data_IF_612704490683
#
_entry.id   IF_612704490683
#
_cell.length_a   1.000
_cell.length_b   1.000
_cell.length_c   1.000
_cell.angle_alpha   90.00
_cell.angle_beta   90.00
_cell.angle_gamma   90.00
#
_symmetry.space_group_name_H-M   'P 1'
#
loop_
_entity.id
_entity.type
_entity.pdbx_description
1 polymer ?
#
# COMPACT_ATOMS: atom_id res chain seq x y z
N UNK A 1 74.97 45.30 33.87
CA UNK A 1 74.05 45.33 34.52
C UNK A 1 73.10 45.09 34.06
N UNK A 2 71.75 44.64 33.24
CA UNK A 2 71.19 43.15 34.35
C UNK A 2 70.13 42.80 32.82
N UNK A 3 70.81 41.62 32.69
CA UNK A 3 69.75 39.95 32.53
C UNK A 3 68.72 40.08 32.08
N UNK A 4 67.94 39.43 31.32
CA UNK A 4 67.34 38.75 30.84
C UNK A 4 66.83 37.75 29.94
N UNK A 5 66.22 36.50 29.88
CA UNK A 5 66.98 35.16 29.31
C UNK A 5 65.98 34.51 27.55
N UNK A 6 67.02 33.92 27.52
CA UNK A 6 66.41 33.00 25.77
C UNK A 6 65.34 32.14 25.88
N UNK A 7 64.40 32.48 24.85
CA UNK A 7 63.13 31.22 24.65
C UNK A 7 62.84 30.82 23.58
N UNK A 8 63.19 30.01 23.13
CA UNK A 8 62.35 28.66 21.87
C UNK A 8 62.54 29.18 20.15
N UNK A 9 63.63 28.36 20.00
CA UNK A 9 63.82 27.30 18.45
C UNK A 9 62.05 27.18 18.14
N UNK A 10 61.65 27.63 17.18
CA UNK A 10 60.75 26.84 16.44
C UNK A 10 60.78 26.51 15.39
N UNK A 11 61.03 25.97 14.85
CA UNK A 11 61.36 25.34 13.58
C UNK A 11 60.50 25.94 12.58
N UNK A 12 60.60 26.85 11.85
CA UNK A 12 59.64 27.11 10.68
C UNK A 12 60.46 26.29 8.95
N UNK A 13 59.85 25.04 9.59
CA UNK A 13 60.19 23.89 8.25
C UNK A 13 58.61 24.85 7.19
N UNK A 14 59.68 25.38 6.22
CA UNK A 14 58.62 26.19 5.12
C UNK A 14 58.99 24.74 4.28
N UNK A 15 57.54 24.23 4.31
CA UNK A 15 56.76 23.28 3.10
C UNK A 15 57.30 24.17 1.57
N UNK A 16 58.04 24.00 1.06
CA UNK A 16 57.97 24.37 -0.16
C UNK A 16 57.83 22.84 -1.42
N UNK A 17 56.77 23.19 -1.95
CA UNK A 17 56.81 22.45 -3.09
C UNK A 17 55.77 21.54 -3.14
N UNK A 18 54.19 21.43 -3.62
CA UNK A 18 53.29 20.71 -3.76
C UNK A 18 53.61 19.47 -4.63
N UNK A 19 54.93 18.95 -5.30
CA UNK A 19 55.42 18.10 -6.07
C UNK A 19 55.57 16.81 -5.57
N UNK A 20 55.76 16.83 -4.35
CA UNK A 20 56.16 15.43 -3.51
C UNK A 20 55.06 14.53 -2.67
N UNK A 21 54.23 14.83 -2.95
CA UNK A 21 52.96 14.06 -2.63
C UNK A 21 52.30 12.79 -3.90
N UNK A 22 53.11 13.08 -5.27
CA UNK A 22 52.64 12.24 -6.27
C UNK A 22 53.89 11.14 -6.34
N UNK A 23 53.79 10.24 -5.31
CA UNK A 23 54.96 8.75 -5.55
C UNK A 23 54.38 8.65 -7.26
N UNK A 24 55.18 7.88 -7.94
CA UNK A 24 54.67 7.90 -9.55
C UNK A 24 54.81 6.03 -8.91
N UNK A 25 52.81 5.19 -9.56
CA UNK A 25 53.11 4.10 -9.39
C UNK A 25 53.87 3.36 -10.16
N UNK A 26 55.09 2.43 -10.08
CA UNK A 26 55.55 1.76 -10.53
C UNK A 26 55.06 0.65 -11.09
N UNK A 27 54.74 0.50 -12.53
CA UNK A 27 54.54 -0.70 -12.76
C UNK A 27 55.44 -1.93 -13.22
N UNK A 28 55.69 -2.40 -12.38
CA UNK A 28 56.80 -3.66 -12.19
C UNK A 28 56.66 -4.51 -11.21
N UNK A 29 55.53 -5.20 -10.91
CA UNK A 29 55.77 -6.47 -10.63
C UNK A 29 54.42 -7.06 -11.21
N UNK A 30 55.26 -8.19 -11.90
CA UNK A 30 54.82 -9.14 -12.60
C UNK A 30 54.42 -10.19 -11.47
N UNK A 31 53.11 -10.83 -11.38
CA UNK A 31 52.61 -11.46 -9.81
C UNK A 31 52.79 -12.62 -10.51
N UNK A 32 53.76 -13.51 -9.75
CA UNK A 32 54.67 -14.75 -9.68
C UNK A 32 53.29 -15.70 -9.38
N UNK A 33 52.38 -16.30 -10.66
CA UNK A 33 51.33 -17.15 -11.09
C UNK A 33 52.05 -18.33 -9.93
N UNK A 34 50.93 -18.19 -8.75
CA UNK A 34 51.16 -20.10 -7.97
C UNK A 34 50.74 -20.95 -8.20
N UNK A 35 51.47 -21.80 -8.48
CA UNK A 35 51.51 -23.20 -8.71
C UNK A 35 49.61 -23.78 -8.80
N UNK A 36 49.43 -24.12 -9.87
CA UNK A 36 48.28 -24.96 -9.57
C UNK A 36 47.92 -25.70 -8.30
N UNK A 37 46.89 -25.98 -7.18
CA UNK A 37 46.72 -27.08 -6.66
C UNK A 37 45.70 -27.72 -7.83
N UNK A 38 45.59 -29.29 -7.35
CA UNK A 38 45.23 -30.07 -8.52
C UNK A 38 43.13 -29.61 -8.28
N UNK A 39 42.97 -30.00 -9.13
CA UNK A 39 41.28 -29.88 -9.35
C UNK A 39 40.18 -30.59 -8.00
N UNK A 40 40.25 -30.64 -7.06
CA UNK A 40 39.30 -30.36 -5.83
C UNK A 40 37.75 -30.30 -6.42
N UNK A 41 37.12 -31.91 -7.22
CA UNK A 41 35.76 -31.89 -7.84
C UNK A 41 34.88 -31.31 -6.88
N UNK A 42 34.53 -30.22 -7.47
CA UNK A 42 33.26 -29.63 -7.05
C UNK A 42 32.21 -30.57 -7.50
N UNK A 43 31.69 -30.64 -6.32
CA UNK A 43 29.81 -31.13 -6.62
C UNK A 43 29.31 -30.56 -8.07
N UNK A 44 29.06 -31.44 -9.07
CA UNK A 44 28.36 -30.92 -10.32
C UNK A 44 26.84 -29.82 -10.12
N UNK A 45 27.13 -28.61 -9.97
CA UNK A 45 26.31 -27.68 -9.86
C UNK A 45 25.04 -28.25 -10.49
N UNK A 46 23.88 -28.37 -9.84
CA UNK A 46 22.75 -29.36 -10.93
C UNK A 46 22.12 -28.24 -10.86
N UNK A 47 22.58 -28.16 -12.68
CA UNK A 47 21.81 -26.83 -13.67
C UNK A 47 20.17 -26.65 -13.83
N UNK A 48 19.12 -25.51 -13.60
CA UNK A 48 18.30 -25.55 -14.09
C UNK A 48 17.53 -24.47 -15.10
N UNK A 49 16.70 -24.72 -16.04
CA UNK A 49 16.21 -23.50 -17.26
C UNK A 49 15.33 -22.98 -16.84
N UNK A 50 15.66 -21.46 -17.02
CA UNK A 50 14.81 -20.66 -16.72
C UNK A 50 13.32 -21.03 -17.44
N UNK A 51 12.57 -21.32 -17.08
CA UNK A 51 11.29 -21.26 -18.12
C UNK A 51 10.38 -20.02 -18.39
N UNK A 52 10.80 -18.69 -18.37
CA UNK A 52 10.99 -17.46 -18.63
C UNK A 52 11.48 -17.24 -19.67
N UNK A 53 12.67 -17.15 -19.62
CA UNK A 53 14.08 -16.58 -20.67
C UNK A 53 14.94 -17.97 -21.11
N UNK A 54 15.00 -18.82 -20.91
CA UNK A 54 15.76 -20.17 -21.15
C UNK A 54 16.81 -19.94 -20.77
N UNK A 55 17.62 -19.39 -19.87
CA UNK A 55 18.71 -18.90 -19.72
C UNK A 55 18.97 -20.32 -18.50
N UNK A 56 19.76 -20.52 -18.42
CA UNK A 56 20.49 -21.89 -17.41
C UNK A 56 21.03 -21.03 -16.42
N UNK A 57 20.39 -21.65 -15.01
CA UNK A 57 20.74 -20.81 -13.63
C UNK A 57 21.54 -21.91 -12.37
N UNK A 58 22.06 -22.17 -12.00
CA UNK A 58 22.56 -22.94 -10.91
C UNK A 58 21.22 -23.47 -10.18
N UNK A 59 20.96 -24.52 -9.79
CA UNK A 59 19.51 -25.37 -8.94
C UNK A 59 19.99 -24.65 -7.74
N UNK A 60 20.44 -24.22 -6.77
CA UNK A 60 20.61 -22.85 -5.31
C UNK A 60 19.51 -22.11 -6.05
N UNK A 61 19.50 -21.47 -7.07
CA UNK A 61 18.95 -19.94 -6.99
C UNK A 61 17.58 -20.08 -7.29
N UNK A 62 16.67 -19.38 -6.19
CA UNK A 62 15.18 -19.35 -6.86
C UNK A 62 14.73 -18.35 -7.66
N UNK A 63 15.35 -17.48 -8.42
CA UNK A 63 15.22 -16.62 -9.34
C UNK A 63 16.69 -16.56 -10.33
N UNK A 64 15.84 -16.00 -11.30
CA UNK A 64 16.90 -16.40 -12.86
C UNK A 64 17.51 -15.20 -12.74
N UNK A 65 19.13 -14.94 -13.06
CA UNK A 65 19.61 -14.34 -12.95
C UNK A 65 20.01 -13.49 -13.96
N UNK A 66 18.91 -13.82 -15.64
CA UNK A 66 18.80 -12.95 -16.53
C UNK A 66 17.55 -11.97 -16.57
N UNK A 67 16.81 -12.39 -16.28
CA UNK A 67 15.06 -12.08 -16.38
C UNK A 67 14.58 -11.80 -14.72
N UNK A 68 15.25 -12.37 -14.05
CA UNK A 68 14.56 -12.54 -12.43
C UNK A 68 13.03 -13.30 -12.21
N UNK A 69 13.19 -13.88 -12.90
CA UNK A 69 11.75 -15.03 -13.08
C UNK A 69 12.04 -16.44 -12.06
N UNK A 70 10.95 -16.87 -11.05
CA UNK A 70 11.16 -17.66 -9.74
C UNK A 70 11.69 -18.79 -10.80
N UNK A 71 12.58 -19.68 -10.07
CA UNK A 71 12.51 -21.18 -10.82
C UNK A 71 11.89 -22.49 -10.00
N UNK A 72 11.93 -22.18 -8.40
CA UNK A 72 10.98 -23.08 -7.77
C UNK A 72 9.75 -23.47 -7.71
N UNK A 73 9.49 -24.24 -8.43
CA UNK A 73 7.98 -24.37 -8.63
C UNK A 73 7.62 -25.59 -7.55
N UNK A 74 7.96 -25.51 -6.63
CA UNK A 74 7.06 -26.82 -5.25
C UNK A 74 5.52 -26.36 -5.21
N UNK A 75 4.77 -27.37 -5.29
CA UNK A 75 3.49 -27.15 -4.73
C UNK A 75 3.36 -27.19 -3.32
N UNK A 76 2.93 -25.58 -3.20
CA UNK A 76 2.35 -25.16 -1.90
C UNK A 76 1.92 -26.31 -0.65
N UNK A 77 2.25 -26.73 0.35
CA UNK A 77 1.57 -27.52 0.89
C UNK A 77 -0.11 -26.91 1.16
N UNK A 78 -1.05 -27.34 0.17
CA UNK A 78 -2.40 -27.02 0.43
C UNK A 78 -3.38 -27.28 1.96
N UNK A 79 -3.36 -26.58 2.66
CA UNK A 79 -4.53 -26.40 4.10
C UNK A 79 -5.46 -27.57 3.69
N UNK A 80 -5.54 -27.86 4.91
CA UNK A 80 -6.75 -28.84 4.62
C UNK A 80 -7.93 -27.89 4.32
N UNK A 81 -9.13 -28.18 3.75
CA UNK A 81 -9.98 -27.37 4.32
C UNK A 81 -10.91 -26.82 5.58
N UNK A 82 -11.50 -26.60 5.75
CA UNK A 82 -11.78 -26.10 7.32
C UNK A 82 -13.42 -26.79 7.53
N UNK A 83 -13.14 -28.05 7.80
CA UNK A 83 -14.52 -28.26 8.62
C UNK A 83 -14.59 -27.23 9.65
N UNK A 84 -15.93 -26.81 9.43
CA UNK A 84 -17.36 -26.13 10.06
C UNK A 84 -18.11 -25.53 8.97
N UNK A 85 -18.64 -26.39 8.72
CA UNK A 85 -20.21 -25.41 8.22
C UNK A 85 -21.04 -25.43 9.65
N UNK A 86 -20.91 -24.57 10.46
CA UNK A 86 -21.86 -24.14 11.26
C UNK A 86 -22.62 -23.03 10.84
N UNK A 87 -23.92 -23.86 10.53
CA UNK A 87 -25.20 -22.37 9.81
C UNK A 87 -25.20 -21.51 10.78
N UNK A 88 -25.35 -20.17 10.44
CA UNK A 88 -25.37 -18.99 11.63
C UNK A 88 -26.69 -18.46 11.43
N UNK A 89 -27.41 -19.26 11.67
CA UNK A 89 -28.88 -19.17 11.65
C UNK A 89 -30.15 -19.04 12.79
N UNK A 90 -29.82 -19.19 13.50
CA UNK A 90 -30.04 -19.51 14.79
C UNK A 90 -30.53 -19.05 16.46
N UNK A 91 -28.63 -18.70 16.88
CA UNK A 91 -28.77 -17.80 17.77
C UNK A 91 -29.07 -16.59 17.82
N UNK A 92 -28.96 -15.18 16.80
CA UNK A 92 -28.86 -14.31 16.79
C UNK A 92 -30.23 -13.38 17.37
N UNK A 93 -31.46 -14.17 16.78
CA UNK A 93 -32.65 -14.43 16.69
C UNK A 93 -33.35 -14.33 18.43
N UNK A 94 -32.51 -15.31 19.15
CA UNK A 94 -32.76 -15.71 20.62
C UNK A 94 -32.13 -14.41 21.42
N UNK A 95 -31.08 -13.99 21.24
CA UNK A 95 -30.30 -12.65 22.10
C UNK A 95 -31.44 -11.42 22.26
N UNK A 96 -31.37 -11.36 21.08
CA UNK A 96 -31.86 -10.12 20.86
C UNK A 96 -33.39 -9.81 21.29
N UNK A 97 -33.97 -10.69 21.41
CA UNK A 97 -35.72 -11.03 21.84
C UNK A 97 -35.60 -10.90 23.43
N UNK A 98 -34.44 -11.82 24.12
CA UNK A 98 -34.19 -11.59 25.48
C UNK A 98 -33.59 -10.29 25.67
N UNK A 99 -32.80 -9.31 25.46
CA UNK A 99 -32.22 -8.30 25.32
C UNK A 99 -33.68 -7.16 25.66
N UNK A 100 -34.63 -7.00 24.70
CA UNK A 100 -35.35 -6.53 24.39
C UNK A 100 -36.50 -6.49 25.72
N UNK A 101 -36.86 -7.87 25.93
CA UNK A 101 -37.61 -8.36 27.16
C UNK A 101 -37.02 -7.90 28.74
N UNK A 102 -35.63 -7.76 29.03
CA UNK A 102 -35.03 -7.49 29.62
C UNK A 102 -34.90 -5.67 30.15
N UNK A 103 -34.63 -5.10 29.08
CA UNK A 103 -35.12 -4.12 28.74
C UNK A 103 -36.12 -3.08 29.11
N UNK A 104 -37.53 -4.00 28.30
CA UNK A 104 -38.79 -3.72 28.89
C UNK A 104 -39.11 -3.79 30.32
N UNK A 105 -39.02 -4.90 30.85
CA UNK A 105 -38.82 -5.05 32.20
C UNK A 105 -37.89 -3.82 32.75
N UNK A 106 -37.16 -3.88 32.57
CA UNK A 106 -36.17 -2.50 33.26
C UNK A 106 -36.96 -1.42 33.30
N UNK A 107 -37.62 -1.13 32.15
CA UNK A 107 -38.03 0.79 31.94
C UNK A 107 -39.62 0.48 32.62
N UNK A 108 -40.25 -0.89 32.80
CA UNK A 108 -41.86 -1.42 33.30
C UNK A 108 -41.73 -1.05 35.32
N UNK A 109 -40.16 -2.03 35.51
CA UNK A 109 -40.02 -1.28 36.91
C UNK A 109 -39.42 -0.06 37.19
N UNK A 110 -39.03 0.69 36.26
CA UNK A 110 -38.26 2.00 36.60
C UNK A 110 -39.33 2.89 36.41
N UNK A 111 -40.53 2.63 35.89
CA UNK A 111 -42.02 3.36 35.65
C UNK A 111 -43.00 3.53 37.07
N UNK A 112 -42.88 2.06 37.70
CA UNK A 112 -43.27 1.97 38.78
C UNK A 112 -42.83 2.58 40.17
N UNK A 113 -41.74 2.49 39.57
CA UNK A 113 -41.05 2.79 41.41
C UNK A 113 -40.45 4.38 41.20
N UNK A 114 -40.96 5.33 40.25
CA UNK A 114 -40.51 7.00 39.77
C UNK A 114 -41.81 7.46 40.38
N UNK A 115 -42.83 6.89 40.64
CA UNK A 115 -44.46 7.46 41.16
C UNK A 115 -44.21 7.54 42.46
N UNK A 116 -43.25 8.30 42.98
CA UNK A 116 -43.29 8.99 44.64
C UNK A 116 -42.39 10.48 44.30
N UNK A 117 -42.83 11.47 44.15
CA UNK A 117 -41.96 12.47 44.09
C UNK A 117 -41.13 12.79 45.31
N UNK A 118 -39.96 13.02 45.33
CA UNK A 118 -39.67 14.54 45.74
C UNK A 118 -38.60 15.09 45.55
N UNK A 119 -37.83 16.23 44.97
CA UNK A 119 -36.76 17.11 44.81
C UNK A 119 -35.86 16.97 46.05
N UNK A 120 -34.47 16.93 46.05
CA UNK A 120 -33.40 17.61 46.89
C UNK A 120 -32.31 17.86 46.28
N UNK A 121 -31.94 19.05 45.51
CA UNK A 121 -30.71 19.04 45.62
C UNK A 121 -29.96 18.78 46.80
N UNK A 122 -28.51 18.39 45.89
CA UNK A 122 -27.15 18.42 47.00
C UNK A 122 -26.17 18.35 45.80
N UNK A 123 -25.73 19.90 46.08
CA UNK A 123 -24.60 20.73 45.48
C UNK A 123 -23.52 19.37 46.27
N UNK A 124 -22.55 18.91 45.86
CA UNK A 124 -21.31 18.35 46.05
C UNK A 124 -20.21 19.42 45.27
N UNK A 125 -19.88 19.85 45.96
CA UNK A 125 -18.40 20.85 45.68
C UNK A 125 -17.31 20.02 46.06
N UNK A 126 -16.75 19.45 44.81
CA UNK A 126 -15.79 18.50 45.57
C UNK A 126 -14.56 18.93 44.23
N UNK A 127 -13.50 19.54 44.45
CA UNK A 127 -12.48 19.97 44.17
C UNK A 127 -11.43 18.92 43.96
N UNK A 128 -11.23 18.81 42.85
CA UNK A 128 -10.14 17.60 42.51
C UNK A 128 -9.25 17.79 41.01
N UNK A 129 -7.94 18.08 41.17
CA UNK A 129 -7.04 18.77 40.70
C UNK A 129 -7.03 18.68 39.08
N UNK A 130 -6.76 19.61 38.54
CA UNK A 130 -6.41 19.39 36.89
C UNK A 130 -5.42 18.52 36.40
N UNK A 131 -5.72 17.24 36.07
CA UNK A 131 -4.79 16.13 35.24
C UNK A 131 -5.45 16.48 34.18
N UNK A 132 -4.88 17.32 33.47
CA UNK A 132 -5.05 17.27 31.77
C UNK A 132 -4.88 15.34 31.61
N UNK A 133 -5.72 14.91 31.07
CA UNK A 133 -6.23 13.54 30.70
C UNK A 133 -6.29 13.57 29.46
N UNK A 134 -5.54 13.92 28.57
CA UNK A 134 -5.79 14.34 26.97
C UNK A 134 -6.47 12.67 27.15
N UNK A 135 -7.72 12.44 26.64
CA UNK A 135 -8.75 11.71 26.32
C UNK A 135 -8.09 11.32 24.81
N UNK A 136 -7.13 10.72 24.29
CA UNK A 136 -7.50 9.59 22.90
C UNK A 136 -8.24 9.36 22.23
N UNK A 137 -9.16 10.44 21.94
CA UNK A 137 -10.38 9.71 21.15
C UNK A 137 -10.11 8.55 20.07
N UNK A 138 -10.58 7.58 19.84
CA UNK A 138 -9.81 6.59 18.66
C UNK A 138 -10.29 7.50 17.49
N UNK A 139 -9.50 7.51 16.57
CA UNK A 139 -9.17 7.59 15.43
C UNK A 139 -10.54 7.01 14.88
N UNK A 140 -11.27 7.48 14.36
CA UNK A 140 -12.76 6.95 13.56
C UNK A 140 -12.22 7.10 11.94
N UNK A 141 -12.34 5.94 11.34
CA UNK A 141 -11.94 6.26 9.92
C UNK A 141 -13.49 6.04 9.30
N UNK A 142 -13.69 7.08 8.46
CA UNK A 142 -14.88 7.22 8.14
C UNK A 142 -14.72 7.15 5.95
N UNK A 143 -15.57 7.20 5.36
CA UNK A 143 -15.59 7.85 4.09
C UNK A 143 -15.07 8.98 3.74
N UNK A 144 -13.67 9.41 2.88
CA UNK A 144 -13.33 10.72 2.26
C UNK A 144 -13.56 10.48 1.08
N UNK A 145 -14.35 11.88 0.72
CA UNK A 145 -14.68 12.29 -0.32
C UNK A 145 -13.90 13.26 -1.42
N UNK A 146 -13.40 13.05 -2.10
CA UNK A 146 -12.58 13.81 -3.25
C UNK A 146 -13.60 15.30 -3.46
N UNK A 147 -13.41 15.92 -4.16
CA UNK A 147 -13.54 17.23 -4.13
C UNK A 147 -13.77 17.40 -5.75
N UNK A 148 -12.87 16.92 -6.57
CA UNK A 148 -12.52 16.87 -7.80
C UNK A 148 -11.61 15.56 -8.37
N UNK A 149 -12.32 15.01 -9.59
CA UNK A 149 -11.05 13.86 -10.01
C UNK A 149 -10.73 13.99 -11.08
N UNK A 150 -10.00 14.15 -12.01
CA UNK A 150 -9.55 14.11 -12.91
C UNK A 150 -9.00 12.85 -13.74
N UNK A 151 -8.93 12.70 -15.09
CA UNK A 151 -8.01 11.61 -15.62
C UNK A 151 -7.30 11.81 -16.89
N UNK A 152 -6.37 11.11 -16.88
CA UNK A 152 -5.46 11.81 -18.36
C UNK A 152 -6.12 11.53 -19.51
N UNK A 153 -6.94 10.53 -19.43
CA UNK A 153 -7.86 10.16 -20.48
C UNK A 153 -9.17 9.89 -20.29
N UNK A 154 -10.45 10.31 -20.97
CA UNK A 154 -11.34 9.51 -20.93
C UNK A 154 -12.43 9.71 -22.42
N UNK A 155 -13.31 8.73 -22.31
CA UNK A 155 -15.06 8.90 -23.04
C UNK A 155 -15.76 9.74 -22.22
N UNK A 156 -16.53 10.77 -23.29
CA UNK A 156 -17.40 11.45 -22.61
C UNK A 156 -18.37 10.90 -22.09
N UNK A 157 -18.94 9.79 -22.45
CA UNK A 157 -20.12 9.01 -21.73
C UNK A 157 -19.34 8.39 -20.29
N UNK A 158 -18.28 8.37 -20.02
CA UNK A 158 -17.46 7.37 -18.88
C UNK A 158 -16.76 8.65 -18.50
N UNK A 159 -16.84 9.37 -17.72
CA UNK A 159 -15.98 10.89 -17.40
C UNK A 159 -15.15 10.26 -15.88
N UNK A 160 -14.34 10.79 -15.75
CA UNK A 160 -13.44 10.53 -14.44
C UNK A 160 -14.77 10.55 -13.08
N UNK A 161 -15.58 11.79 -13.16
CA UNK A 161 -16.52 11.89 -12.06
C UNK A 161 -17.09 10.30 -11.89
N UNK A 162 -17.56 9.33 -12.43
CA UNK A 162 -18.10 8.42 -11.95
C UNK A 162 -17.05 7.52 -10.92
N UNK A 163 -15.86 7.77 -10.89
CA UNK A 163 -15.03 7.23 -9.80
C UNK A 163 -15.14 7.89 -8.72
N UNK A 164 -15.87 8.63 -8.15
CA UNK A 164 -16.34 9.70 -6.80
C UNK A 164 -17.78 9.52 -6.75
N UNK A 165 -18.82 9.36 -7.54
CA UNK A 165 -20.26 9.69 -7.58
C UNK A 165 -20.91 8.58 -6.69
N UNK A 166 -20.38 7.78 -6.21
CA UNK A 166 -21.06 6.75 -4.69
C UNK A 166 -21.86 5.58 -5.90
N UNK A 167 -21.97 5.29 -7.03
CA UNK A 167 -22.31 4.82 -7.90
C UNK A 167 -21.64 3.60 -8.47
N UNK A 168 -21.14 2.80 -7.77
CA UNK A 168 -20.29 1.74 -8.86
C UNK A 168 -20.93 0.89 -9.79
N UNK A 169 -22.17 1.32 -10.38
CA UNK A 169 -23.17 0.77 -11.93
C UNK A 169 -22.83 1.68 -12.66
N UNK A 170 -21.99 3.30 -12.70
CA UNK A 170 -21.53 3.60 -13.75
C UNK A 170 -19.54 3.57 -13.07
N UNK A 171 -19.40 4.45 -14.53
CA UNK A 171 -17.75 3.67 -14.26
C UNK A 171 -16.51 4.83 -15.14
N UNK A 172 -15.59 4.74 -15.01
CA UNK A 172 -14.53 5.45 -16.07
C UNK A 172 -13.60 4.80 -17.03
N UNK A 173 -14.02 5.37 -18.29
CA UNK A 173 -13.61 4.39 -18.88
C UNK A 173 -12.25 5.02 -19.62
N UNK A 174 -10.51 4.57 -19.54
CA UNK A 174 -9.56 5.38 -20.65
C UNK A 174 -10.52 5.66 -21.87
N UNK A 175 -9.73 6.58 -22.69
CA UNK A 175 -9.98 6.89 -24.32
C UNK A 175 -9.69 5.70 -25.50
N UNK A 176 -9.62 4.46 -24.56
CA UNK A 176 -9.34 3.21 -25.38
C UNK A 176 -7.54 2.83 -25.91
N UNK A 177 -7.16 3.37 -24.60
CA UNK A 177 -5.40 3.32 -23.92
C UNK A 177 -5.43 1.91 -23.39
N UNK A 178 -6.09 1.03 -23.21
CA UNK A 178 -6.04 -0.06 -22.58
C UNK A 178 -4.86 0.39 -21.11
N UNK A 179 -5.66 1.52 -20.83
CA UNK A 179 -4.45 1.36 -19.20
C UNK A 179 -3.08 1.99 -19.47
N UNK A 180 -2.76 2.30 -21.25
CA UNK A 180 -1.34 3.05 -21.02
C UNK A 180 -1.08 4.78 -20.73
N UNK A 181 -0.51 4.64 -19.83
CA UNK A 181 -0.08 5.85 -19.04
C UNK A 181 -1.11 6.53 -18.73
N UNK A 182 -2.11 5.32 -17.90
CA UNK A 182 -3.75 6.26 -17.61
C UNK A 182 -3.19 6.81 -16.09
N UNK A 183 -3.64 7.56 -15.85
CA UNK A 183 -3.26 8.45 -14.64
C UNK A 183 -4.37 9.05 -14.31
N UNK A 184 -5.27 9.43 -12.73
CA UNK A 184 -6.25 9.38 -12.45
C UNK A 184 -5.77 10.55 -10.92
N UNK A 185 -6.16 11.83 -11.06
CA UNK A 185 -6.07 12.65 -10.01
C UNK A 185 -7.18 12.83 -9.18
N UNK A 186 -6.63 13.22 -7.62
CA UNK A 186 -8.05 13.34 -6.92
C UNK A 186 -7.35 14.21 -5.80
N UNK A 187 -8.73 15.36 -6.06
CA UNK A 187 -8.38 16.18 -4.87
C UNK A 187 -9.21 16.45 -3.93
N UNK A 188 -8.78 16.81 -2.44
CA UNK A 188 -9.49 16.79 -1.83
C UNK A 188 -9.57 18.66 -1.03
N UNK A 189 -10.66 19.21 -0.60
CA UNK A 189 -10.58 20.81 -0.25
C UNK A 189 -10.08 21.26 0.99
N UNK A 190 -9.75 20.01 1.37
CA UNK A 190 -9.10 20.01 3.02
C UNK A 190 -7.71 19.07 3.15
N UNK A 191 -6.53 19.26 3.62
CA UNK A 191 -5.95 18.08 3.92
C UNK A 191 -6.69 17.28 5.29
N UNK A 192 -7.17 15.63 3.97
CA UNK A 192 -7.25 14.49 5.02
C UNK A 192 -6.42 13.79 5.30
N UNK A 193 -6.25 12.74 6.50
CA UNK A 193 -5.58 11.36 6.58
C UNK A 193 -5.99 10.18 5.68
N UNK A 194 -5.29 10.02 4.62
CA UNK A 194 -6.02 9.09 4.21
C UNK A 194 -5.22 7.26 4.27
N UNK A 195 -6.09 6.64 5.02
CA UNK A 195 -5.31 4.85 5.42
C UNK A 195 -5.20 3.90 4.35
N UNK A 196 -6.73 4.14 3.86
CA UNK A 196 -7.11 3.05 2.72
C UNK A 196 -7.65 3.69 1.37
N UNK A 197 -7.59 2.80 0.65
CA UNK A 197 -8.53 3.33 -0.79
C UNK A 197 -8.53 1.93 -1.18
N UNK A 198 -10.12 1.66 -1.54
CA UNK A 198 -10.81 0.83 -2.37
C UNK A 198 -10.82 0.85 -3.73
N UNK A 199 -10.05 0.18 -4.17
CA UNK A 199 -10.81 -0.34 -5.82
C UNK A 199 -11.51 -0.74 -6.54
N UNK A 200 -12.79 -0.42 -6.73
CA UNK A 200 -13.49 -0.87 -6.76
C UNK A 200 -13.76 -1.25 -8.36
N UNK A 201 -13.91 -2.61 -9.15
CA UNK A 201 -14.27 -2.97 -10.63
C UNK A 201 -15.58 -3.48 -10.77
N UNK A 202 -15.95 -3.04 -11.83
CA UNK A 202 -17.03 -3.81 -12.70
C UNK A 202 -17.80 -4.60 -12.50
N UNK A 203 -18.98 -4.34 -11.20
CA UNK A 203 -19.96 -5.66 -11.32
C UNK A 203 -20.70 -6.53 -12.07
N UNK A 204 -20.24 -5.64 -13.47
CA UNK A 204 -21.02 -6.37 -14.81
C UNK A 204 -20.02 -7.43 -15.35
N UNK A 205 -20.50 -8.70 -15.37
CA UNK A 205 -19.31 -9.50 -15.54
C UNK A 205 -19.05 -9.51 -17.24
N UNK A 206 -19.73 -8.98 -18.44
CA UNK A 206 -19.74 -8.84 -19.11
C UNK A 206 -19.00 -7.99 -19.26
N UNK A 207 -18.77 -6.57 -19.05
CA UNK A 207 -18.26 -5.32 -18.67
C UNK A 207 -16.77 -5.56 -18.13
N UNK A 208 -16.87 -6.09 -17.22
CA UNK A 208 -15.46 -6.57 -16.64
C UNK A 208 -14.86 -7.47 -17.47
N UNK A 209 -15.37 -8.38 -17.95
CA UNK A 209 -14.23 -9.11 -18.67
C UNK A 209 -13.84 -8.78 -20.38
N UNK A 210 -14.77 -8.01 -20.47
CA UNK A 210 -14.44 -7.30 -22.25
C UNK A 210 -13.34 -6.06 -21.93
N UNK A 211 -13.41 -5.12 -20.85
CA UNK A 211 -12.77 -4.12 -20.29
C UNK A 211 -11.17 -4.48 -19.98
N UNK A 212 -10.08 -3.81 -20.35
CA UNK A 212 -8.64 -3.71 -19.36
C UNK A 212 -9.51 -3.40 -17.95
N UNK A 213 -8.24 -3.79 -16.84
CA UNK A 213 -8.65 -3.87 -15.58
C UNK A 213 -7.25 -3.55 -15.29
N UNK A 214 -6.90 -2.93 -14.16
CA UNK A 214 -5.49 -2.32 -13.62
C UNK A 214 -4.97 -3.66 -12.84
N UNK A 215 -3.94 -4.27 -13.53
CA UNK A 215 -3.04 -4.93 -13.17
C UNK A 215 -1.56 -4.45 -12.44
N UNK A 216 -1.53 -3.64 -12.28
CA UNK A 216 0.32 -3.06 -11.27
C UNK A 216 -0.59 -1.06 -11.35
N UNK A 217 0.15 -0.65 -10.00
CA UNK A 217 -0.69 0.38 -9.66
C UNK A 217 1.04 1.44 -9.17
N UNK A 218 1.15 2.51 -9.30
CA UNK A 218 1.87 3.32 -8.52
C UNK A 218 0.66 4.37 -8.10
N UNK A 219 0.92 5.01 -6.68
CA UNK A 219 0.21 6.22 -5.80
C UNK A 219 1.42 6.77 -5.72
N UNK A 220 0.88 8.14 -5.61
CA UNK A 220 1.71 9.10 -5.66
C UNK A 220 0.69 10.12 -5.07
N UNK A 221 1.51 11.01 -3.54
CA UNK A 221 0.57 11.45 -2.81
C UNK A 221 1.71 13.00 -2.31
N UNK A 222 0.85 14.16 -2.04
CA UNK A 222 1.73 15.44 -2.07
C UNK A 222 2.48 15.76 -0.80
N UNK A 223 1.88 14.43 0.39
CA UNK A 223 2.52 14.25 1.65
C UNK A 223 3.62 13.26 1.72
N UNK A 224 3.22 12.20 0.69
CA UNK A 224 4.60 11.08 0.51
C UNK A 224 5.66 11.39 0.09
N UNK A 225 6.88 11.09 0.85
CA UNK A 225 7.87 10.75 0.08
C UNK A 225 8.11 9.80 -1.03
N UNK A 226 7.71 8.84 -0.64
CA UNK A 226 7.69 7.43 -1.38
C UNK A 226 6.32 7.03 -2.26
N UNK A 227 6.63 7.05 -3.22
CA UNK A 227 5.30 6.14 -3.93
C UNK A 227 4.68 5.17 -3.47
N UNK A 228 3.59 4.81 -3.60
CA UNK A 228 3.32 3.42 -3.00
C UNK A 228 3.00 2.28 -4.47
N UNK A 229 3.30 1.45 -4.30
CA UNK A 229 3.49 0.39 -5.61
C UNK A 229 2.97 -0.68 -5.38
N UNK A 230 2.28 -1.64 -6.12
CA UNK A 230 1.53 -3.04 -5.85
C UNK A 230 1.02 -3.79 -6.90
N UNK A 231 0.34 -4.66 -7.42
CA UNK A 231 -0.43 -5.61 -8.12
C UNK A 231 -1.74 -5.40 -7.94
N UNK A 232 -2.85 -5.90 -8.15
CA UNK A 232 -4.14 -5.94 -8.13
C UNK A 232 -4.21 -7.25 -8.75
N UNK A 233 -5.25 -8.83 -8.36
CA UNK A 233 -5.70 -9.31 -9.08
C UNK A 233 -6.62 -9.65 -10.04
N UNK A 234 -6.74 -10.62 -11.21
CA UNK A 234 -7.90 -10.43 -11.93
C UNK A 234 -9.09 -10.96 -11.43
N UNK A 235 -9.82 -10.07 -10.36
CA UNK A 235 -11.30 -10.46 -9.85
C UNK A 235 -11.59 -9.00 -9.39
N UNK A 236 -13.74 -9.57 -9.27
CA UNK A 236 -14.10 -8.26 -9.12
C UNK A 236 -14.70 -7.64 -7.83
N UNK A 237 -14.53 -8.47 -6.62
CA UNK A 237 -13.94 -7.84 -5.73
C UNK A 237 -13.36 -6.82 -5.26
N UNK A 238 -13.54 -5.76 -4.49
CA UNK A 238 -13.50 -4.73 -4.31
C UNK A 238 -11.39 -4.88 -3.66
N UNK A 239 -10.94 -4.23 -4.20
CA UNK A 239 -9.28 -4.35 -3.78
C UNK A 239 -8.47 -3.11 -2.51
N UNK A 240 -8.43 -3.62 -1.58
CA UNK A 240 -8.27 -2.75 -0.98
C UNK A 240 -6.57 -2.41 -0.76
N UNK A 241 -6.25 -1.06 -0.94
CA UNK A 241 -5.03 -0.65 -0.84
C UNK A 241 -4.67 0.17 0.37
N UNK A 242 -3.12 0.01 0.98
CA UNK A 242 -3.29 0.84 2.64
C UNK A 242 -2.81 1.84 1.94
N UNK A 243 -2.67 3.02 2.63
CA UNK A 243 -2.18 4.28 2.59
C UNK A 243 -1.30 4.57 4.14
N UNK A 244 -0.57 5.62 3.99
CA UNK A 244 0.13 5.94 5.53
C UNK A 244 0.33 7.41 5.10
N UNK A 245 -0.90 8.25 4.41
CA UNK A 245 -0.98 9.52 3.91
C UNK A 245 -1.43 10.35 5.67
N UNK A 246 -1.12 11.57 5.90
CA UNK A 246 -1.35 12.12 7.36
C UNK A 246 -2.13 13.13 7.17
N UNK A 247 -1.54 14.39 5.97
CA UNK A 247 -2.03 15.32 5.52
C UNK A 247 -2.72 15.59 4.00
N UNK A 248 -3.01 14.67 3.15
CA UNK A 248 -2.65 14.90 1.80
C UNK A 248 -3.99 15.92 1.09
N UNK A 249 -3.69 16.84 0.39
CA UNK A 249 -4.69 17.26 -0.41
C UNK A 249 -4.94 17.30 -2.01
N UNK A 250 -3.97 16.00 -2.55
CA UNK A 250 -3.83 15.41 -3.94
C UNK A 250 -3.41 14.00 -3.65
N UNK A 251 -3.85 13.18 -4.13
CA UNK A 251 -3.38 11.65 -4.65
C UNK A 251 -3.69 11.30 -5.75
N UNK A 252 -2.25 10.82 -6.60
CA UNK A 252 -3.12 10.60 -7.82
C UNK A 252 -2.42 9.15 -7.99
N UNK A 253 -3.29 8.15 -8.56
CA UNK A 253 -3.12 7.21 -9.39
C UNK A 253 -2.52 6.40 -10.70
N UNK A 254 -1.57 6.24 -10.60
CA UNK A 254 -1.19 5.50 -12.21
C UNK A 254 -0.98 4.49 -12.37
N UNK A 255 -1.70 4.03 -13.82
CA UNK A 255 -1.32 2.88 -13.85
C UNK A 255 -0.14 2.26 -14.71
N UNK A 256 0.26 1.59 -14.04
CA UNK A 256 1.43 0.79 -14.66
C UNK A 256 2.04 -0.45 -15.27
N UNK A 257 0.37 -1.22 -15.21
CA UNK A 257 0.24 -2.43 -15.90
C UNK A 257 -1.58 -2.93 -15.94
N UNK A 258 -1.87 -3.69 -17.05
CA UNK A 258 -3.05 -4.09 -17.01
C UNK A 258 -3.49 -5.31 -17.05
N UNK A 259 -4.39 -5.90 -16.56
CA UNK A 259 -4.60 -7.30 -17.18
C UNK A 259 -5.79 -7.38 -18.44
N UNK A 260 -5.57 -8.13 -19.07
CA UNK A 260 -6.30 -7.77 -20.81
C UNK A 260 -7.52 -8.06 -20.70
N UNK A 261 -8.28 -7.74 -21.66
CA UNK A 261 -9.47 -7.14 -21.85
C UNK A 261 -9.50 -9.21 -22.54
N UNK A 262 -10.62 -9.83 -22.60
CA UNK A 262 -11.15 -10.95 -23.21
C UNK A 262 -12.56 -10.66 -24.44
N UNK A 263 -12.86 -11.83 -24.55
CA UNK A 263 -13.83 -12.09 -25.06
C UNK A 263 -14.83 -12.48 -23.91
N UNK A 264 -16.15 -11.66 -23.96
CA UNK A 264 -17.34 -12.16 -23.50
C UNK A 264 -18.76 -12.95 -24.31
N UNK A 265 -19.02 -14.36 -24.39
CA UNK A 265 -20.05 -14.80 -24.97
C UNK A 265 -20.17 -14.39 -26.45
N UNK A 266 -18.56 -14.76 -27.43
CA UNK A 266 -18.62 -14.36 -28.49
C UNK A 266 -18.60 -12.65 -29.02
N UNK A 267 -18.47 -11.88 -27.79
CA UNK A 267 -18.67 -10.54 -28.11
C UNK A 267 -17.21 -10.00 -27.89
N UNK A 268 -16.38 -9.14 -28.69
CA UNK A 268 -15.14 -8.90 -28.84
C UNK A 268 -14.56 -7.86 -27.61
N UNK A 269 -13.41 -8.29 -27.01
CA UNK A 269 -12.80 -7.38 -26.44
C UNK A 269 -13.11 -6.19 -26.69
N UNK A 270 -13.05 -4.81 -25.69
CA UNK A 270 -12.80 -3.64 -25.37
C UNK A 270 -11.57 -3.19 -25.52
N UNK A 271 -11.25 -1.86 -26.26
CA UNK A 271 -9.96 -1.19 -25.95
C UNK A 271 -9.20 -0.42 -24.98
N UNK A 272 -11.20 -0.13 -24.40
CA UNK A 272 -11.04 0.80 -22.50
C UNK A 272 -10.07 -0.30 -21.55
N UNK A 273 -9.89 0.74 -20.86
CA UNK A 273 -9.38 0.43 -19.17
C UNK A 273 -10.49 0.82 -18.72
N UNK A 274 -11.28 0.08 -17.31
CA UNK A 274 -12.25 0.60 -16.43
C UNK A 274 -11.96 0.44 -15.55
N UNK A 275 -12.17 1.33 -14.60
CA UNK A 275 -12.54 1.29 -12.99
C UNK A 275 -14.16 1.83 -12.72
N UNK A 276 -14.67 0.91 -11.72
CA UNK A 276 -16.18 1.49 -11.64
C UNK A 276 -15.89 2.72 -10.58
N UNK A 277 -15.71 2.94 -9.56
CA UNK A 277 -15.41 3.57 -8.11
C UNK A 277 -13.76 3.77 -7.85
N UNK A 278 -13.39 5.08 -6.87
CA UNK A 278 -12.43 4.94 -6.09
C UNK A 278 -12.68 5.46 -4.91
N UNK A 279 -12.50 4.49 -3.74
CA UNK A 279 -13.48 5.10 -2.33
C UNK A 279 -11.91 5.18 -1.39
N UNK A 280 -12.22 6.37 -0.68
CA UNK A 280 -10.97 6.82 -0.04
C UNK A 280 -11.57 6.44 1.75
N UNK A 281 -10.64 5.96 2.49
CA UNK A 281 -11.13 5.69 4.10
C UNK A 281 -9.80 6.30 4.87
N UNK A 282 -10.36 6.91 5.97
CA UNK A 282 -9.65 7.81 6.74
C UNK A 282 -10.21 8.99 7.80
N UNK A 283 -9.93 9.73 7.78
CA UNK A 283 -9.75 11.22 9.01
C UNK A 283 -9.63 12.49 8.48
#
# INVERSE_FOLDING_TARGET
MTTGPPGDEMDEKKIESFDDLFEPFGLDEEPEQPAAAPPTSQPQAETVVCPSCGTHNPGSNRHCEACGARLETGPLPVAPPPLIRATPGARALGVLAAVVLVVALFAFVWSVVRDDGAASDVAQNGDNGTTETSVTSPIQIEELLPSVVSASSQYDNFPADNLIDGDSATYWNDKGLRGRDAEITFRFFQPVQIVEIDLVNIADAERFTRNYRIKGYQIVSDDLQVPISGTLEDVADPAPIRIASLETTELTLRVTSTHPATSYEGQPPFNELAVAEIQFFGS
#
